data_IF_452913163771
#
_entry.id   IF_452913163771
#
_cell.length_a   1.000
_cell.length_b   1.000
_cell.length_c   1.000
_cell.angle_alpha   90.00
_cell.angle_beta   90.00
_cell.angle_gamma   90.00
#
_symmetry.space_group_name_H-M   'P 1'
#
loop_
_entity.id
_entity.type
_entity.pdbx_description
1 polymer ?
#
# COMPACT_ATOMS: atom_id res chain seq x y z
N UNK A 1 13.41 -4.11 -4.55
CA UNK A 1 13.47 -2.74 -4.46
C UNK A 1 13.64 -2.65 -6.47
N UNK A 2 15.15 -3.30 -6.53
CA UNK A 2 15.49 -3.26 -8.21
C UNK A 2 14.68 -3.94 -8.91
N UNK A 3 13.84 -5.12 -8.88
CA UNK A 3 12.71 -5.95 -9.45
C UNK A 3 11.59 -4.92 -9.57
N UNK A 4 10.77 -4.06 -8.26
CA UNK A 4 9.51 -3.38 -8.53
C UNK A 4 10.28 -2.14 -9.12
N UNK A 5 11.29 -1.55 -9.48
CA UNK A 5 11.75 -0.46 -10.67
C UNK A 5 11.63 -1.22 -11.92
N UNK A 6 12.11 -2.08 -11.94
CA UNK A 6 12.10 -3.14 -13.38
C UNK A 6 10.64 -3.27 -14.01
N UNK A 7 9.98 -3.69 -13.26
CA UNK A 7 8.35 -3.68 -13.72
C UNK A 7 7.91 -2.94 -13.69
N UNK A 8 8.29 -1.54 -13.07
CA UNK A 8 7.49 -0.26 -13.21
C UNK A 8 7.57 0.46 -14.29
N UNK A 9 9.13 0.01 -14.97
CA UNK A 9 9.60 0.75 -16.39
C UNK A 9 9.65 0.19 -17.42
N UNK A 10 9.23 -1.45 -17.55
CA UNK A 10 9.02 -2.19 -18.25
C UNK A 10 7.32 -2.33 -18.75
N UNK A 11 6.07 -1.88 -17.77
CA UNK A 11 5.34 -2.15 -17.72
C UNK A 11 4.35 -0.97 -18.99
N UNK A 12 4.68 0.51 -19.17
CA UNK A 12 4.66 0.96 -20.26
C UNK A 12 4.55 0.53 -21.46
N UNK A 13 5.53 0.11 -22.23
CA UNK A 13 6.36 -1.15 -23.26
C UNK A 13 5.12 -1.85 -23.20
N UNK A 14 5.07 -2.82 -22.19
CA UNK A 14 4.36 -3.96 -22.27
C UNK A 14 2.74 -3.87 -22.60
N UNK A 15 1.42 -2.80 -21.40
CA UNK A 15 1.03 -2.75 -21.56
C UNK A 15 0.10 -1.52 -21.87
N UNK A 16 -1.05 -1.33 -22.29
CA UNK A 16 -1.34 -0.15 -22.91
C UNK A 16 -1.84 0.81 -21.67
N UNK A 17 -2.00 2.17 -21.54
CA UNK A 17 -1.92 2.90 -20.84
C UNK A 17 -3.25 2.77 -20.35
N UNK A 18 -4.07 2.99 -18.67
CA UNK A 18 -5.21 3.09 -18.77
C UNK A 18 -5.54 4.28 -18.48
N UNK A 19 -6.27 5.01 -19.44
CA UNK A 19 -7.04 6.52 -19.16
C UNK A 19 -7.77 6.59 -17.99
N UNK A 20 -7.95 7.88 -17.34
CA UNK A 20 -9.08 7.92 -16.65
C UNK A 20 -10.69 8.19 -17.47
N UNK A 21 -11.22 7.17 -16.96
CA UNK A 21 -13.01 7.13 -17.58
C UNK A 21 -13.58 8.14 -16.60
N UNK A 22 -14.22 9.63 -17.83
CA UNK A 22 -14.84 10.57 -17.28
C UNK A 22 -16.17 10.37 -17.07
N UNK A 23 -17.04 9.22 -17.01
CA UNK A 23 -18.53 8.81 -17.22
C UNK A 23 -18.77 8.18 -15.82
N UNK A 24 -18.11 7.15 -15.45
CA UNK A 24 -17.58 6.65 -14.00
C UNK A 24 -17.00 7.14 -13.51
N UNK A 25 -15.67 7.90 -13.41
CA UNK A 25 -15.11 8.82 -12.38
C UNK A 25 -13.83 8.09 -11.69
N UNK A 26 -13.37 6.90 -12.86
CA UNK A 26 -12.35 5.58 -11.90
C UNK A 26 -11.40 5.58 -13.52
N UNK A 27 -10.41 4.70 -12.61
CA UNK A 27 -9.66 4.20 -13.73
C UNK A 27 -10.33 2.88 -13.86
N UNK A 28 -11.02 2.77 -14.92
CA UNK A 28 -10.98 1.51 -15.43
C UNK A 28 -11.06 0.76 -17.10
N UNK A 29 -10.71 -0.19 -17.79
CA UNK A 29 -10.56 -0.65 -18.68
C UNK A 29 -11.13 0.28 -20.03
N UNK A 30 -12.22 0.88 -20.08
CA UNK A 30 -12.64 1.79 -20.98
C UNK A 30 -12.84 3.09 -21.05
N UNK A 31 -11.52 3.72 -21.61
CA UNK A 31 -11.77 5.42 -21.43
C UNK A 31 -13.18 6.20 -21.72
N UNK A 32 -13.93 5.71 -22.33
CA UNK A 32 -15.57 6.26 -22.73
C UNK A 32 -15.03 7.78 -23.59
N UNK A 33 -14.42 7.73 -24.55
CA UNK A 33 -13.57 9.13 -24.94
C UNK A 33 -14.50 9.22 -26.49
N UNK A 34 -14.69 7.44 -26.95
CA UNK A 34 -15.24 7.91 -28.19
C UNK A 34 -16.83 7.51 -28.14
N UNK A 35 -17.88 7.40 -29.34
CA UNK A 35 -19.16 6.98 -29.01
C UNK A 35 -18.88 5.58 -29.89
N UNK A 36 -17.89 5.34 -30.81
CA UNK A 36 -17.72 3.82 -31.19
C UNK A 36 -17.07 2.73 -29.61
N UNK A 37 -18.02 2.21 -28.17
CA UNK A 37 -18.02 1.33 -27.74
C UNK A 37 -17.12 -0.12 -28.25
N UNK A 38 -17.27 -0.65 -29.32
CA UNK A 38 -16.80 -1.95 -29.69
C UNK A 38 -15.25 -1.51 -29.81
N UNK A 39 -14.97 -0.47 -30.48
CA UNK A 39 -13.59 -0.21 -30.73
C UNK A 39 -13.10 -0.09 -29.96
N UNK A 40 -13.30 0.56 -28.59
CA UNK A 40 -13.19 0.77 -27.25
C UNK A 40 -12.64 -0.14 -26.69
N UNK A 41 -13.60 -1.02 -26.53
CA UNK A 41 -13.42 -2.41 -25.69
C UNK A 41 -12.41 -3.16 -26.49
N UNK A 42 -12.35 -3.05 -27.70
CA UNK A 42 -11.34 -3.82 -28.64
C UNK A 42 -9.45 -3.32 -28.20
N UNK A 43 -9.76 -1.92 -28.29
CA UNK A 43 -8.69 -0.98 -28.51
C UNK A 43 -7.42 -0.99 -26.66
N UNK A 44 -8.79 -0.54 -25.99
CA UNK A 44 -8.35 -0.76 -24.74
C UNK A 44 -8.37 -2.25 -23.33
N UNK A 45 -8.59 -3.47 -23.99
CA UNK A 45 -8.54 -4.18 -23.35
C UNK A 45 -7.32 -4.52 -22.54
N UNK A 46 -7.46 -3.99 -21.01
CA UNK A 46 -6.58 -4.17 -20.33
C UNK A 46 -6.93 -5.19 -18.48
N UNK A 47 -7.31 -6.73 -18.81
CA UNK A 47 -7.28 -7.60 -18.15
C UNK A 47 -6.49 -7.54 -17.04
N UNK A 48 -5.14 -6.95 -17.45
CA UNK A 48 -4.03 -6.13 -16.37
C UNK A 48 -4.37 -5.61 -15.30
N UNK A 49 -5.23 -5.04 -15.28
CA UNK A 49 -5.91 -4.08 -13.74
C UNK A 49 -6.66 -4.88 -13.14
N UNK A 50 -7.53 -5.55 -13.49
CA UNK A 50 -8.47 -6.10 -12.54
C UNK A 50 -7.22 -7.83 -11.70
N UNK A 51 -6.57 -8.17 -12.66
CA UNK A 51 -5.95 -9.19 -12.15
C UNK A 51 -4.62 -9.00 -10.89
N UNK A 52 -3.83 -7.65 -11.86
CA UNK A 52 -3.22 -7.30 -10.62
C UNK A 52 -3.88 -6.91 -9.34
N UNK A 53 -5.03 -6.11 -9.20
CA UNK A 53 -6.06 -6.01 -8.57
C UNK A 53 -6.48 -7.41 -7.03
N UNK A 54 -6.88 -8.33 -8.31
CA UNK A 54 -7.34 -9.34 -7.30
C UNK A 54 -6.23 -10.25 -6.87
N UNK A 55 -4.72 -9.73 -7.64
CA UNK A 55 -3.51 -10.72 -7.22
C UNK A 55 -3.47 -9.95 -5.80
N UNK A 56 -3.08 -9.08 -5.63
CA UNK A 56 -3.03 -8.19 -4.40
C UNK A 56 -3.92 -8.35 -3.37
N UNK A 57 -5.27 -8.36 -3.65
CA UNK A 57 -6.00 -8.98 -2.71
C UNK A 57 -6.00 -10.13 -2.26
N UNK A 58 -5.64 -11.00 -3.10
CA UNK A 58 -5.55 -12.62 -2.19
C UNK A 58 -4.38 -12.79 -1.26
N UNK A 59 -3.71 -12.13 -2.14
CA UNK A 59 -2.15 -12.26 -1.55
C UNK A 59 -1.64 -11.12 -0.05
N UNK A 60 -2.67 -10.32 -0.17
CA UNK A 60 -2.68 -9.70 1.23
C UNK A 60 -3.85 -10.11 2.26
N UNK A 61 -4.73 -10.63 1.80
CA UNK A 61 -5.27 -12.02 2.41
C UNK A 61 -4.77 -12.62 3.02
N UNK A 62 -3.88 -13.69 2.15
CA UNK A 62 -3.40 -14.80 2.35
C UNK A 62 -2.24 -14.42 3.61
N UNK A 63 -1.20 -12.94 3.73
CA UNK A 63 -0.69 -12.25 4.71
C UNK A 63 -1.14 -12.20 5.64
N UNK A 64 -2.83 -11.34 5.14
CA UNK A 64 -3.25 -11.18 6.75
C UNK A 64 -3.79 -12.24 7.14
N UNK A 65 -4.19 -13.38 6.99
CA UNK A 65 -4.36 -14.38 8.13
C UNK A 65 -3.42 -14.86 8.66
N UNK A 66 -2.08 -15.06 7.85
CA UNK A 66 -1.05 -15.40 8.11
C UNK A 66 -0.72 -14.83 9.23
N UNK A 67 -0.16 -13.61 9.33
CA UNK A 67 -0.63 -12.06 10.54
C UNK A 67 -1.09 -12.70 11.65
N UNK A 68 -2.36 -12.46 11.39
CA UNK A 68 -3.54 -12.25 12.34
C UNK A 68 -3.03 -13.64 12.98
N UNK A 69 -2.66 -15.44 12.73
CA UNK A 69 -2.58 -16.21 13.58
C UNK A 69 -1.48 -15.98 14.26
N UNK A 70 -0.25 -15.36 13.48
CA UNK A 70 0.78 -15.11 14.44
C UNK A 70 0.60 -14.03 15.86
N UNK A 71 -0.28 -13.19 15.41
CA UNK A 71 -0.72 -12.49 16.54
C UNK A 71 -1.63 -12.66 17.76
N UNK A 72 -2.24 -14.05 17.49
CA UNK A 72 -3.39 -14.90 18.23
C UNK A 72 -2.27 -15.43 18.93
N UNK A 73 -0.93 -16.15 18.20
CA UNK A 73 0.02 -17.05 18.97
C UNK A 73 1.12 -16.65 19.79
N UNK A 74 0.96 -14.96 19.59
CA UNK A 74 1.91 -14.12 20.60
C UNK A 74 0.77 -13.61 21.42
N UNK A 75 -0.10 -13.58 22.03
CA UNK A 75 -0.99 -13.47 22.78
C UNK A 75 -0.92 -14.56 23.89
N UNK A 76 -0.92 -15.76 23.21
CA UNK A 76 -0.27 -16.82 24.32
C UNK A 76 1.45 -16.55 24.96
N UNK A 77 2.05 -16.04 24.25
CA UNK A 77 3.25 -15.66 24.89
C UNK A 77 3.77 -14.25 25.08
N UNK A 78 2.36 -13.16 25.18
CA UNK A 78 2.73 -11.98 26.11
C UNK A 78 3.25 -12.38 27.34
N UNK A 79 2.19 -13.57 28.02
CA UNK A 79 2.82 -13.93 29.25
C UNK A 79 4.10 -14.16 29.68
N UNK A 80 4.97 -13.88 28.77
CA UNK A 80 6.50 -14.44 28.98
C UNK A 80 7.67 -13.09 28.31
N UNK A 81 6.86 -11.87 28.47
CA UNK A 81 7.65 -10.23 28.76
C UNK A 81 8.30 -10.45 26.75
N UNK A 82 7.33 -10.01 25.91
CA UNK A 82 7.80 -9.90 24.56
C UNK A 82 7.94 -8.08 24.68
N UNK A 83 8.79 -7.62 23.84
CA UNK A 83 9.22 -6.87 23.23
C UNK A 83 8.22 -5.87 22.32
N UNK A 84 7.76 -4.74 23.30
CA UNK A 84 7.01 -3.78 22.53
C UNK A 84 6.82 -2.73 21.54
N UNK A 85 8.10 -3.03 21.26
CA UNK A 85 8.20 -2.93 19.71
C UNK A 85 7.87 -3.57 18.68
N UNK A 86 7.91 -5.28 18.97
CA UNK A 86 7.29 -6.16 18.10
C UNK A 86 6.03 -6.14 17.65
N UNK A 87 5.44 -5.71 18.73
CA UNK A 87 3.84 -5.38 18.79
C UNK A 87 3.19 -4.27 17.76
N UNK A 88 4.21 -3.37 18.69
CA UNK A 88 3.59 -2.38 17.70
C UNK A 88 4.19 -2.04 15.79
N UNK A 89 5.13 -2.36 15.30
CA UNK A 89 5.25 -3.15 14.15
C UNK A 89 4.47 -4.09 13.47
N UNK A 90 3.37 -4.64 14.02
CA UNK A 90 2.62 -6.00 13.96
C UNK A 90 1.68 -4.83 13.26
N UNK A 91 0.78 -4.05 14.29
CA UNK A 91 -0.26 -3.46 14.46
C UNK A 91 0.15 -2.09 13.43
N UNK A 92 1.14 -1.68 13.16
CA UNK A 92 1.36 -1.04 11.88
C UNK A 92 1.04 -1.69 10.36
N UNK A 93 2.01 -2.69 10.44
CA UNK A 93 1.31 -3.71 9.11
C UNK A 93 0.30 -3.83 8.77
N UNK A 94 -0.37 -4.19 10.00
CA UNK A 94 -2.22 -4.82 9.89
C UNK A 94 -2.77 -3.57 9.35
N UNK A 95 -2.62 -1.95 9.93
CA UNK A 95 -3.41 -0.80 9.41
C UNK A 95 -3.19 -0.27 8.09
N UNK A 96 -1.96 -0.63 7.88
CA UNK A 96 -1.24 -0.09 6.16
C UNK A 96 -1.60 -1.17 5.40
N UNK A 97 -1.46 -2.78 5.42
CA UNK A 97 -2.26 -3.52 5.02
C UNK A 97 -3.88 -3.33 4.39
N UNK A 98 -3.93 -3.33 5.74
CA UNK A 98 -6.12 -3.50 5.71
C UNK A 98 -6.61 -2.31 4.33
N UNK A 99 -5.79 -0.70 4.37
CA UNK A 99 -6.04 0.08 4.00
C UNK A 99 -6.00 -0.35 2.70
N UNK A 100 -5.19 -1.29 2.21
CA UNK A 100 -4.30 -1.40 0.42
C UNK A 100 -5.46 -2.99 0.31
N UNK A 101 -5.95 -3.43 1.17
CA UNK A 101 -7.53 -4.79 0.65
C UNK A 101 -8.34 -4.24 0.23
N UNK A 102 -8.75 -3.07 1.37
CA UNK A 102 -9.98 -2.41 1.24
C UNK A 102 -10.21 -1.74 -0.78
N UNK A 103 -9.07 -0.49 -0.46
CA UNK A 103 -8.88 -0.30 -2.08
C UNK A 103 -9.02 -1.56 -3.13
N UNK A 104 -8.60 -2.03 -3.00
CA UNK A 104 -8.38 -3.35 -3.90
C UNK A 104 -9.77 -4.30 -4.28
N UNK A 105 -10.23 -4.07 -3.20
CA UNK A 105 -12.13 -4.75 -3.22
C UNK A 105 -12.97 -3.99 -3.62
N UNK A 106 -12.74 -2.67 -3.19
CA UNK A 106 -13.67 -1.64 -3.86
C UNK A 106 -13.29 -1.03 -5.95
N UNK A 107 -12.36 -1.09 -5.85
CA UNK A 107 -11.51 -1.12 -7.65
C UNK A 107 -12.64 -2.76 -8.11
N UNK A 108 -11.95 -4.04 -8.08
CA UNK A 108 -12.46 -5.23 -8.53
C UNK A 108 -14.07 -4.99 -8.21
N UNK A 109 -14.60 -4.34 -7.70
CA UNK A 109 -16.57 -4.38 -7.60
C UNK A 109 -16.59 -2.91 -8.35
N UNK A 110 -15.97 -2.19 -8.49
CA UNK A 110 -16.18 -1.26 -9.62
C UNK A 110 -16.11 -1.93 -10.94
N UNK A 111 -15.19 -2.65 -10.82
CA UNK A 111 -15.01 -3.40 -12.65
C UNK A 111 -15.60 -4.56 -13.04
N UNK A 112 -16.41 -4.93 -12.45
CA UNK A 112 -17.48 -6.27 -12.35
C UNK A 112 -18.55 -6.02 -12.17
N UNK A 113 -19.01 -4.89 -11.26
CA UNK A 113 -20.42 -4.70 -10.86
C UNK A 113 -20.70 -3.02 -11.40
N UNK A 114 -22.13 -3.09 -11.47
CA UNK A 114 -22.27 -1.80 -11.74
C UNK A 114 -22.38 -1.26 -10.25
N UNK A 115 -21.74 -0.16 -10.25
CA UNK A 115 -21.22 0.63 -9.03
C UNK A 115 -21.92 1.69 -8.95
N UNK A 116 -22.75 2.61 -7.53
CA UNK A 116 -23.26 4.19 -7.48
C UNK A 116 -22.36 4.64 -7.74
N UNK A 117 -22.31 6.05 -8.01
CA UNK A 117 -21.19 6.89 -7.68
C UNK A 117 -20.79 6.82 -6.44
N UNK A 118 -21.81 6.63 -5.52
CA UNK A 118 -21.33 6.96 -3.88
C UNK A 118 -19.87 5.70 -3.84
N UNK A 119 -19.98 4.50 -4.35
CA UNK A 119 -18.86 3.32 -4.20
C UNK A 119 -18.16 4.03 -4.84
N UNK A 120 -17.91 4.26 -6.21
CA UNK A 120 -17.14 5.25 -7.06
C UNK A 120 -16.21 6.17 -6.22
N UNK A 121 -16.35 7.15 -5.69
CA UNK A 121 -16.07 8.00 -4.78
C UNK A 121 -15.10 7.59 -3.13
N UNK A 122 -15.59 6.69 -2.96
CA UNK A 122 -15.07 5.40 -1.95
C UNK A 122 -14.29 4.85 -2.20
N UNK A 123 -14.37 4.17 -3.13
CA UNK A 123 -12.96 3.55 -3.68
C UNK A 123 -11.56 4.65 -4.18
N UNK A 124 -12.14 5.63 -4.88
CA UNK A 124 -11.17 6.75 -5.02
C UNK A 124 -10.37 7.31 -3.98
N UNK A 125 -11.53 7.42 -2.81
CA UNK A 125 -11.10 8.34 -1.24
C UNK A 125 -10.16 6.85 -0.31
N UNK A 126 -10.48 5.81 -0.48
CA UNK A 126 -9.65 4.57 0.15
C UNK A 126 -8.46 4.59 -0.62
N UNK A 127 -8.27 4.76 -1.53
CA UNK A 127 -7.02 4.44 -2.61
C UNK A 127 -6.46 5.31 -2.30
N UNK A 128 -6.76 6.96 -2.08
CA UNK A 128 -5.78 7.86 -1.57
C UNK A 128 -5.35 7.63 -0.25
N UNK A 129 -5.70 7.60 0.59
CA UNK A 129 -6.00 7.25 2.01
C UNK A 129 -5.00 6.24 2.16
N UNK A 130 -4.92 4.83 1.05
CA UNK A 130 -3.92 3.75 1.02
C UNK A 130 -2.45 4.47 1.25
N UNK A 131 -1.79 5.31 0.25
CA UNK A 131 -0.66 6.23 0.28
C UNK A 131 -0.58 7.09 1.08
N UNK A 132 -1.72 7.97 1.52
CA UNK A 132 -1.08 8.92 2.61
C UNK A 132 -1.11 8.41 3.89
N UNK A 133 -1.86 7.30 4.52
CA UNK A 133 -2.25 6.78 6.00
C UNK A 133 -1.02 6.59 6.53
N UNK A 134 0.01 5.61 6.07
CA UNK A 134 1.24 5.71 5.98
C UNK A 134 2.11 6.23 6.85
N UNK A 135 2.14 7.31 6.82
CA UNK A 135 2.93 8.68 7.22
C UNK A 135 2.44 9.01 8.81
N UNK A 136 1.21 8.86 9.06
CA UNK A 136 0.45 9.24 9.71
C UNK A 136 0.36 7.89 11.19
N UNK A 137 0.38 6.77 10.16
CA UNK A 137 0.39 5.43 11.19
C UNK A 137 1.66 5.32 11.61
N UNK A 138 2.82 5.87 11.15
CA UNK A 138 4.60 5.68 11.25
C UNK A 138 4.73 6.82 12.58
N UNK A 139 4.17 8.04 12.21
CA UNK A 139 4.09 9.25 13.75
C UNK A 139 3.43 8.97 14.52
N UNK A 140 3.03 7.86 14.40
CA UNK A 140 1.37 7.14 15.51
C UNK A 140 2.16 6.35 16.71
N UNK A 141 2.59 5.37 15.44
CA UNK A 141 3.02 4.36 16.63
C UNK A 141 4.86 4.27 16.69
N UNK A 142 5.49 5.09 15.86
CA UNK A 142 6.80 4.80 15.80
C UNK A 142 7.37 6.26 17.12
N UNK A 143 7.97 6.13 18.31
CA UNK A 143 8.36 7.17 18.69
C UNK A 143 9.29 7.53 18.57
N UNK A 144 10.74 6.91 17.68
CA UNK A 144 11.76 7.40 16.92
C UNK A 144 11.36 8.12 16.29
N UNK A 145 10.38 8.29 14.85
CA UNK A 145 10.05 8.96 13.95
C UNK A 145 9.64 10.44 14.32
N UNK A 146 8.80 9.82 15.57
CA UNK A 146 7.84 11.32 16.31
C UNK A 146 8.90 12.31 16.44
N UNK A 147 9.87 11.28 17.29
CA UNK A 147 11.20 12.29 17.74
C UNK A 147 11.63 13.52 17.04
N UNK A 148 11.77 12.64 16.13
CA UNK A 148 12.59 13.32 14.67
C UNK A 148 11.90 14.54 13.73
N UNK A 149 11.09 13.69 13.41
CA UNK A 149 9.35 14.65 12.81
C UNK A 149 9.25 16.39 13.43
N UNK A 150 9.19 15.87 15.30
CA UNK A 150 9.20 17.42 16.05
C UNK A 150 10.57 18.26 15.52
N UNK A 151 11.73 17.22 15.58
CA UNK A 151 13.16 18.16 16.13
C UNK A 151 13.30 18.68 15.02
N UNK A 152 13.14 18.87 13.45
CA UNK A 152 13.01 18.92 12.34
C UNK A 152 11.99 19.97 12.06
N UNK A 153 10.80 20.39 13.11
CA UNK A 153 10.21 21.53 12.89
C UNK A 153 10.65 22.44 14.19
N UNK A 154 11.30 22.50 14.94
CA UNK A 154 11.63 22.53 16.53
C UNK A 154 13.14 23.50 16.02
N UNK A 155 14.04 23.59 14.52
CA UNK A 155 15.29 24.29 14.90
C UNK A 155 15.48 25.38 15.53
N UNK A 156 16.98 25.10 16.09
CA UNK A 156 18.22 24.96 15.32
C UNK A 156 18.96 23.85 15.65
N UNK A 157 19.37 23.31 14.53
CA UNK A 157 21.03 22.70 14.08
C UNK A 157 22.12 21.97 15.48
N UNK A 158 22.70 20.73 14.49
CA UNK A 158 23.88 20.69 14.53
C UNK A 158 23.88 19.12 14.24
N UNK A 159 24.91 18.78 13.03
CA UNK A 159 25.09 17.52 11.94
C UNK A 159 25.06 16.71 13.20
N UNK A 160 24.52 15.58 13.20
CA UNK A 160 25.18 14.28 13.92
C UNK A 160 25.63 13.16 12.79
N UNK A 161 26.96 13.29 12.73
CA UNK A 161 27.92 12.09 12.16
C UNK A 161 27.47 11.04 12.83
N UNK A 162 26.93 10.18 12.10
CA UNK A 162 26.48 8.79 12.59
C UNK A 162 28.06 8.01 12.63
N UNK A 163 28.78 8.12 13.50
CA UNK A 163 29.87 7.36 13.47
C UNK A 163 29.66 5.84 14.51
N UNK A 164 29.49 5.10 13.07
CA UNK A 164 29.93 3.55 13.36
C UNK A 164 30.53 3.19 14.40
N UNK A 165 30.59 2.39 15.27
CA UNK A 165 31.82 1.74 16.50
C UNK A 165 32.32 0.46 15.53
N UNK A 166 33.60 0.61 15.12
CA UNK A 166 34.12 -0.01 14.38
C UNK A 166 34.78 -0.81 15.85
N UNK A 167 33.96 -2.45 16.12
CA UNK A 167 34.65 -3.23 17.02
C UNK A 167 34.88 -4.85 16.71
N UNK A 168 35.77 -4.18 16.01
CA UNK A 168 36.93 -5.53 15.89
C UNK A 168 38.08 -5.31 16.38
N UNK A 169 38.44 -5.71 17.65
CA UNK A 169 40.05 -5.91 18.22
C UNK A 169 39.37 -6.47 19.12
N UNK A 170 39.97 -8.29 18.63
CA UNK A 170 40.71 -9.37 18.95
C UNK A 170 41.53 -10.09 18.69
N UNK A 171 42.93 -9.39 19.25
CA UNK A 171 44.19 -10.15 18.85
C UNK A 171 44.16 -10.81 20.10
N UNK A 172 44.20 -12.33 20.46
CA UNK A 172 44.37 -13.38 20.97
C UNK A 172 44.95 -14.35 20.21
#
# INVERSE_FOLDING_TARGET
MLVSIFYMLMRPFITRPIPYNTVISAFIGSPMISDDLEWEISHYPSLFLPIHNVTILVVLLAAYTVLCCYVFQMDHFVKEGLDRVQVQLFLQAILICSTTAVAASLYIYVEFFPASRSVVIMANVVWQLSHGLHGFIYITFNRVIRREVFAIFRVPCRSFEFSMPNSVTAVG
#
